data_IF_994812032109
#
_entry.id   IF_994812032109
#
_cell.length_a   1.000
_cell.length_b   1.000
_cell.length_c   1.000
_cell.angle_alpha   90.00
_cell.angle_beta   90.00
_cell.angle_gamma   90.00
#
_symmetry.space_group_name_H-M   'P 1'
#
loop_
_entity.id
_entity.type
_entity.pdbx_description
1 polymer ?
#
# COMPACT_ATOMS: atom_id res chain seq x y z
N UNK A 1 -22.39 -1.74 -3.65
CA UNK A 1 -20.86 -1.30 -2.92
C UNK A 1 -20.15 -3.03 -2.54
N UNK A 2 -19.39 -3.46 -3.28
CA UNK A 2 -18.50 -4.67 -3.02
C UNK A 2 -17.26 -4.02 -2.79
N UNK A 3 -16.53 -4.52 -1.18
CA UNK A 3 -15.30 -3.83 -0.77
C UNK A 3 -14.57 -5.20 -1.00
N UNK A 4 -13.44 -4.86 -1.22
CA UNK A 4 -12.34 -5.70 -1.10
C UNK A 4 -10.64 -6.08 -0.76
N UNK A 5 -10.24 -6.71 -0.38
CA UNK A 5 -9.03 -7.05 0.53
C UNK A 5 -8.08 -6.89 -1.01
N UNK A 6 -6.72 -5.56 -0.69
CA UNK A 6 -6.29 -5.24 -1.16
C UNK A 6 -4.91 -5.39 -0.50
N UNK A 7 -3.98 -5.96 -0.88
CA UNK A 7 -2.46 -6.02 -0.91
C UNK A 7 -1.60 -4.75 -1.64
N UNK A 8 -1.58 -3.57 -1.19
CA UNK A 8 -0.85 -2.53 -1.52
C UNK A 8 0.58 -2.20 -0.94
N UNK A 9 1.64 -2.29 -1.59
CA UNK A 9 2.62 -2.04 -1.70
C UNK A 9 3.34 -0.56 -2.20
N UNK A 10 3.96 0.54 -0.90
CA UNK A 10 4.10 1.61 -1.57
C UNK A 10 5.09 1.94 -1.67
N UNK A 11 6.12 2.29 -2.03
CA UNK A 11 7.36 2.34 -2.66
C UNK A 11 8.21 4.05 -2.06
N UNK A 12 9.30 3.21 -1.96
CA UNK A 12 10.32 4.63 -1.40
C UNK A 12 11.68 3.96 -1.59
N UNK A 13 12.97 4.16 -0.98
CA UNK A 13 14.11 3.66 -0.99
C UNK A 13 13.97 2.23 -0.57
N UNK A 14 12.94 1.33 0.14
CA UNK A 14 12.63 0.33 0.07
C UNK A 14 10.90 0.18 0.04
N UNK A 15 9.95 -0.61 0.54
CA UNK A 15 8.58 -0.85 0.22
C UNK A 15 8.93 -1.00 1.74
N UNK A 16 7.36 -0.57 2.11
CA UNK A 16 5.89 -1.17 2.83
C UNK A 16 4.85 -1.88 2.11
N UNK A 17 4.54 -3.02 3.02
CA UNK A 17 3.14 -3.66 2.16
C UNK A 17 1.96 -3.42 3.10
N UNK A 18 0.93 -3.03 2.47
CA UNK A 18 -0.28 -2.91 3.80
C UNK A 18 -1.59 -3.80 3.17
N UNK A 19 -1.98 -4.25 3.56
CA UNK A 19 -3.51 -4.92 3.44
C UNK A 19 -4.85 -3.74 3.82
N UNK A 20 -5.09 -3.27 2.68
CA UNK A 20 -6.37 -2.26 2.67
C UNK A 20 -7.75 -3.17 2.12
N UNK A 21 -9.14 -2.72 2.86
CA UNK A 21 -10.41 -2.85 2.24
C UNK A 21 -10.67 -1.81 1.73
N UNK A 22 -10.88 -2.13 -0.05
CA UNK A 22 -11.09 -0.84 -0.75
C UNK A 22 -12.08 -1.59 -1.85
N UNK A 23 -12.84 -0.25 -2.78
CA UNK A 23 -13.75 -0.78 -4.11
C UNK A 23 -12.98 -0.72 -5.24
N UNK A 24 -11.62 -0.49 -5.10
CA UNK A 24 -10.80 -0.44 -6.24
C UNK A 24 -9.33 0.04 -5.43
N UNK A 25 -8.18 -0.51 -7.18
CA UNK A 25 -6.77 -0.11 -6.75
C UNK A 25 -6.86 1.70 -5.88
N UNK A 26 -7.38 2.25 -7.13
CA UNK A 26 -6.96 3.54 -7.02
C UNK A 26 -7.54 4.41 -5.01
N UNK A 27 -8.02 3.58 -4.98
CA UNK A 27 -8.97 3.48 -3.35
C UNK A 27 -8.27 2.95 -2.21
N UNK A 28 -7.59 1.91 -2.66
CA UNK A 28 -6.22 0.77 -2.03
C UNK A 28 -5.23 1.71 -1.99
N UNK A 29 -4.65 2.44 -2.90
CA UNK A 29 -3.29 2.88 -2.88
C UNK A 29 -3.47 4.40 -1.75
N UNK A 30 -4.60 4.96 -2.25
CA UNK A 30 -4.62 6.27 -1.18
C UNK A 30 -4.83 5.97 0.54
N UNK A 31 -6.12 4.99 0.52
CA UNK A 31 -5.75 4.65 2.03
C UNK A 31 -4.57 4.10 2.62
N UNK A 32 -3.43 3.26 1.99
CA UNK A 32 -2.52 2.99 2.37
C UNK A 32 -1.45 4.20 1.89
N UNK A 33 -1.63 5.26 1.30
CA UNK A 33 -0.97 6.35 1.69
C UNK A 33 -1.05 7.17 2.79
N UNK A 34 -2.28 7.08 2.99
CA UNK A 34 -2.57 7.47 4.60
C UNK A 34 -2.72 7.41 6.39
N UNK A 35 -2.34 6.11 5.47
CA UNK A 35 -2.17 5.05 6.81
C UNK A 35 -0.58 5.25 7.70
N UNK A 36 -0.81 5.58 8.47
CA UNK A 36 0.79 6.24 9.71
C UNK A 36 1.55 5.34 9.07
N UNK A 37 2.75 5.50 8.34
CA UNK A 37 4.20 4.97 7.86
C UNK A 37 4.62 4.30 9.30
N UNK A 38 4.93 3.25 10.08
CA UNK A 38 5.88 3.66 11.13
C UNK A 38 6.94 3.75 11.11
N UNK A 39 7.79 5.52 11.55
CA UNK A 39 8.82 5.92 10.90
C UNK A 39 9.96 5.11 11.89
N UNK A 40 9.95 3.87 12.65
CA UNK A 40 10.50 2.73 13.11
C UNK A 40 10.98 2.00 12.03
N UNK A 41 10.24 1.49 11.33
CA UNK A 41 10.73 0.93 10.27
C UNK A 41 11.50 1.35 8.75
N UNK A 42 11.28 2.92 9.22
CA UNK A 42 11.75 3.72 8.06
C UNK A 42 13.57 3.77 8.31
N UNK A 43 14.80 3.49 8.29
CA UNK A 43 15.77 3.48 8.18
C UNK A 43 16.01 4.75 7.13
N UNK A 44 16.18 6.25 7.53
CA UNK A 44 16.70 7.23 6.99
C UNK A 44 15.93 7.59 5.38
N UNK A 45 16.02 9.02 5.38
CA UNK A 45 14.97 10.39 4.21
C UNK A 45 14.62 8.67 3.27
N UNK A 46 13.52 8.58 3.49
CA UNK A 46 12.60 8.21 2.35
C UNK A 46 12.54 9.28 0.79
N UNK A 47 13.15 8.79 -0.37
CA UNK A 47 12.64 9.39 -1.46
C UNK A 47 11.37 8.84 -1.97
N UNK A 48 10.47 9.52 -1.93
CA UNK A 48 8.60 8.86 -2.32
C UNK A 48 8.78 8.66 -3.94
N UNK A 49 8.65 7.39 -4.36
CA UNK A 49 7.85 7.21 -5.34
C UNK A 49 6.74 6.58 -5.70
N UNK A 50 5.96 7.21 -5.68
CA UNK A 50 4.82 7.23 -5.93
C UNK A 50 4.15 6.30 -7.06
N UNK A 51 5.38 6.74 -8.27
CA UNK A 51 4.95 6.02 -9.90
C UNK A 51 5.40 4.58 -9.69
N UNK A 52 5.96 4.09 -8.58
CA UNK A 52 6.23 2.33 -8.69
C UNK A 52 4.90 1.84 -7.40
N UNK A 53 4.17 2.64 -6.76
CA UNK A 53 3.03 2.15 -5.72
C UNK A 53 2.16 1.37 -6.68
N UNK A 54 2.11 0.13 -6.04
CA UNK A 54 0.94 -0.96 -6.63
C UNK A 54 0.38 -1.41 -5.63
N UNK A 55 -1.14 -1.83 -6.04
CA UNK A 55 -2.27 -3.24 -5.12
C UNK A 55 -2.47 -3.87 -5.95
N UNK A 56 -2.30 -5.16 -5.80
CA UNK A 56 -3.13 -6.15 -5.79
C UNK A 56 -4.25 -6.73 -5.24
N UNK A 57 -4.92 -7.34 -5.95
CA UNK A 57 -5.83 -7.99 -5.18
C UNK A 57 -5.44 -9.09 -3.92
N UNK A 58 -5.80 -9.21 -3.13
CA UNK A 58 -5.28 -10.79 -2.05
C UNK A 58 -6.69 -11.41 -2.53
N UNK A 59 -6.02 -12.26 -3.47
CA UNK A 59 -6.55 -13.52 -3.86
C UNK A 59 -5.76 -14.63 -2.74
N UNK A 60 -7.03 -14.60 -2.00
CA UNK A 60 -6.13 -15.78 -0.93
C UNK A 60 -6.56 -17.37 -1.60
N UNK A 61 -5.13 -17.49 -2.89
CA UNK A 61 -5.29 -19.02 -3.49
C UNK A 61 -4.50 -19.35 -2.82
N UNK A 62 -4.61 -19.81 -1.94
CA UNK A 62 -3.70 -21.02 -1.10
C UNK A 62 -3.27 -22.12 -2.41
#
# INVERSE_FOLDING_TARGET
MVIKRYEVRIYYSGFCTYEVEAENEEEAITKARNMQIDSNELMSNLENWEEADTAELDNEDY
#
